data_IF_038280574118
#
_entry.id   IF_038280574118
#
_cell.length_a   1.000
_cell.length_b   1.000
_cell.length_c   1.000
_cell.angle_alpha   90.00
_cell.angle_beta   90.00
_cell.angle_gamma   90.00
#
_symmetry.space_group_name_H-M   'P 1'
#
loop_
_entity.id
_entity.type
_entity.pdbx_description
1 polymer ?
#
# COMPACT_ATOMS: atom_id res chain seq x y z
N UNK A 1 2.80 -9.84 20.44
CA UNK A 1 3.72 -10.52 19.20
C UNK A 1 3.52 -12.19 19.56
N UNK A 2 3.95 -12.53 21.05
CA UNK A 2 3.72 -13.92 21.08
C UNK A 2 2.54 -14.48 21.07
N UNK A 3 1.76 -13.88 21.64
CA UNK A 3 -0.16 -14.59 21.76
C UNK A 3 -0.59 -15.03 20.44
N UNK A 4 -0.45 -13.74 19.30
CA UNK A 4 -0.90 -13.94 18.20
C UNK A 4 -0.24 -15.04 17.32
N UNK A 5 1.16 -14.87 17.19
CA UNK A 5 1.87 -16.23 16.48
C UNK A 5 1.40 -17.60 17.61
N UNK A 6 0.89 -17.64 18.47
CA UNK A 6 0.42 -18.78 18.92
C UNK A 6 -0.97 -19.14 18.64
N UNK A 7 -1.74 -18.02 18.75
CA UNK A 7 -2.65 -18.59 17.95
C UNK A 7 -3.21 -19.12 16.74
N UNK A 8 -2.21 -18.61 15.97
CA UNK A 8 -1.98 -19.00 14.40
C UNK A 8 -1.42 -20.16 14.36
N UNK A 9 -0.68 -20.49 15.55
CA UNK A 9 0.08 -22.03 15.73
C UNK A 9 -0.83 -23.20 15.88
N UNK A 10 -1.60 -22.46 16.73
CA UNK A 10 -2.88 -23.53 17.68
C UNK A 10 -4.47 -23.14 16.71
N UNK A 11 -4.42 -22.84 15.62
CA UNK A 11 -5.35 -22.66 14.93
C UNK A 11 -5.75 -23.74 13.81
N UNK A 12 -6.52 -24.76 14.45
CA UNK A 12 -6.82 -26.06 13.97
C UNK A 12 -7.20 -26.11 12.41
N UNK A 13 -6.09 -26.74 11.86
CA UNK A 13 -6.36 -26.99 10.23
C UNK A 13 -7.98 -27.01 9.75
N UNK A 14 -8.60 -28.24 10.17
CA UNK A 14 -10.02 -28.20 10.18
C UNK A 14 -11.02 -27.44 9.93
N UNK A 15 -10.65 -26.09 10.85
CA UNK A 15 -11.21 -25.05 10.35
C UNK A 15 -11.00 -24.08 9.18
N UNK A 16 -9.95 -24.57 8.72
CA UNK A 16 -9.24 -23.63 6.97
C UNK A 16 -10.09 -24.35 6.07
N UNK A 17 -10.63 -23.55 5.44
CA UNK A 17 -11.91 -23.96 4.22
C UNK A 17 -10.63 -24.64 3.28
N UNK A 18 -11.12 -25.33 2.46
CA UNK A 18 -10.44 -26.16 1.27
C UNK A 18 -10.14 -25.28 0.24
N UNK A 19 -11.06 -24.04 -0.16
CA UNK A 19 -10.70 -23.04 -0.61
C UNK A 19 -10.92 -21.95 -0.48
N UNK A 20 -10.32 -21.21 -0.72
CA UNK A 20 -9.97 -19.06 -0.38
C UNK A 20 -9.67 -18.32 -1.02
N UNK A 21 -10.63 -17.31 -1.73
CA UNK A 21 -10.56 -15.94 -2.44
C UNK A 21 -10.90 -14.72 -1.56
N UNK A 22 -9.78 -13.86 -1.56
CA UNK A 22 -10.19 -12.59 -0.97
C UNK A 22 -11.29 -11.47 -1.50
N UNK A 23 -11.28 -11.91 -2.91
CA UNK A 23 -12.36 -11.21 -3.37
C UNK A 23 -13.41 -11.25 -3.55
N UNK A 24 -13.77 -12.62 -3.11
CA UNK A 24 -15.08 -13.40 -2.94
C UNK A 24 -15.73 -13.32 -1.21
N UNK A 25 -14.47 -13.26 -0.24
CA UNK A 25 -14.50 -13.29 1.05
C UNK A 25 -14.64 -11.75 1.63
N UNK A 26 -14.27 -10.59 0.88
CA UNK A 26 -14.89 -9.32 1.01
C UNK A 26 -15.08 -8.63 -0.54
N UNK A 27 -16.13 -8.80 -0.58
CA UNK A 27 -16.98 -8.29 -2.48
C UNK A 27 -16.73 -6.37 -2.25
N UNK A 28 -16.90 -6.14 -0.97
CA UNK A 28 -16.95 -4.85 -0.81
C UNK A 28 -15.54 -4.13 -0.94
N UNK A 29 -14.52 -4.70 -0.63
CA UNK A 29 -13.24 -3.96 -1.13
C UNK A 29 -12.75 -4.21 -2.74
N UNK A 30 -13.02 -2.90 -3.07
CA UNK A 30 -12.48 -3.18 -4.55
C UNK A 30 -11.12 -3.25 -4.88
N UNK A 31 -10.39 -2.95 -3.90
CA UNK A 31 -8.50 -2.75 -4.10
C UNK A 31 -8.20 -4.20 -4.09
N UNK A 32 -8.87 -4.92 -3.55
CA UNK A 32 -8.41 -6.49 -3.64
C UNK A 32 -8.48 -7.24 -5.34
N UNK A 33 -8.85 -6.33 -5.88
CA UNK A 33 -9.94 -6.49 -7.45
C UNK A 33 -8.42 -5.68 -8.21
N UNK A 34 -7.37 -4.87 -7.19
CA UNK A 34 -6.95 -3.99 -8.18
C UNK A 34 -5.70 -5.21 -8.68
N UNK A 35 -5.52 -4.59 -9.93
CA UNK A 35 -4.02 -5.04 -10.26
C UNK A 35 -3.07 -4.34 -10.78
N UNK A 36 -1.95 -3.70 -10.50
CA UNK A 36 -1.19 -2.08 -10.11
C UNK A 36 -0.10 -2.82 -11.42
N UNK A 37 0.69 -1.61 -12.23
CA UNK A 37 1.27 -2.09 -13.25
C UNK A 37 2.63 -1.21 -12.35
N UNK A 38 3.66 -1.93 -12.11
CA UNK A 38 5.13 -1.26 -11.64
C UNK A 38 5.73 -0.07 -12.81
N UNK A 39 5.61 -0.41 -13.93
CA UNK A 39 6.14 -0.04 -15.37
C UNK A 39 7.61 0.13 -15.17
N UNK A 40 8.50 0.76 -15.75
CA UNK A 40 9.93 0.95 -15.51
C UNK A 40 10.77 1.19 -13.89
N UNK A 41 10.31 0.89 -13.15
CA UNK A 41 10.70 0.61 -11.91
C UNK A 41 10.88 0.06 -11.26
N UNK A 42 11.47 -1.00 -10.71
CA UNK A 42 11.88 -2.03 -9.29
C UNK A 42 11.22 -2.11 -8.29
N UNK A 43 9.90 -1.07 -8.46
CA UNK A 43 9.08 -0.72 -7.01
C UNK A 43 8.24 -2.14 -6.21
N UNK A 44 8.39 -3.21 -7.05
CA UNK A 44 7.44 -4.04 -6.32
C UNK A 44 7.14 -4.48 -4.81
N UNK A 45 8.01 -4.02 -3.90
CA UNK A 45 8.40 -4.12 -2.38
C UNK A 45 7.15 -3.04 -2.10
N UNK A 46 7.33 -1.62 -2.82
CA UNK A 46 6.13 -0.76 -2.44
C UNK A 46 5.00 -0.86 -3.18
N UNK A 47 4.64 -1.50 -4.05
CA UNK A 47 3.49 -1.75 -5.02
C UNK A 47 2.77 -2.60 -4.21
N UNK A 48 2.96 -3.67 -4.30
CA UNK A 48 2.44 -4.93 -2.93
C UNK A 48 2.27 -4.55 -1.58
N UNK A 49 2.94 -3.78 -0.74
CA UNK A 49 3.02 -3.03 0.46
C UNK A 49 1.14 -2.39 0.49
N UNK A 50 1.54 -1.19 -0.77
CA UNK A 50 0.29 -0.23 -1.19
C UNK A 50 -0.69 -0.91 -1.20
N UNK A 51 -0.57 -1.74 -1.70
CA UNK A 51 -2.05 -2.64 -1.92
C UNK A 51 -2.73 -3.41 -0.74
N UNK A 52 -1.55 -4.35 0.11
CA UNK A 52 -2.37 -4.82 1.04
C UNK A 52 -2.61 -4.14 2.22
N UNK A 53 -2.17 -2.63 2.41
CA UNK A 53 -2.24 -1.77 3.09
C UNK A 53 -3.98 -1.00 2.87
N UNK A 54 -3.90 -1.17 1.43
CA UNK A 54 -5.54 -0.70 1.09
C UNK A 54 -6.45 -1.47 1.42
N UNK A 55 -5.98 -2.75 1.04
CA UNK A 55 -7.36 -3.82 1.13
C UNK A 55 -7.47 -3.98 2.98
N UNK A 56 -6.49 -3.80 3.65
CA UNK A 56 -6.54 -4.27 5.21
C UNK A 56 -7.66 -2.90 5.87
N UNK A 57 -7.08 -1.69 5.44
CA UNK A 57 -7.94 -1.22 5.90
C UNK A 57 -9.51 -1.09 5.78
N UNK A 58 -9.86 -1.07 4.04
CA UNK A 58 -11.44 -1.67 3.74
C UNK A 58 -11.82 -3.11 4.37
N UNK A 59 -11.18 -3.94 4.61
CA UNK A 59 -11.10 -5.05 5.63
C UNK A 59 -11.62 -4.50 6.78
N UNK A 60 -10.80 -3.85 7.60
CA UNK A 60 -10.82 -3.63 8.90
C UNK A 60 -11.99 -3.00 9.26
N UNK A 61 -12.81 -1.85 7.86
CA UNK A 61 -13.49 -0.97 8.07
C UNK A 61 -14.75 -1.64 7.63
N UNK A 62 -14.92 -3.04 7.15
CA UNK A 62 -16.14 -3.84 6.99
C UNK A 62 -16.51 -2.72 5.47
N UNK A 63 -15.39 -2.35 4.75
CA UNK A 63 -15.81 -1.74 3.59
C UNK A 63 -16.22 -0.20 3.64
N UNK A 64 -16.32 0.64 4.56
CA UNK A 64 -16.82 1.59 4.74
C UNK A 64 -15.55 2.92 4.43
N UNK A 65 -13.87 2.19 4.68
CA UNK A 65 -12.83 3.24 4.32
C UNK A 65 -12.46 2.64 3.03
N UNK A 66 -12.61 2.84 1.65
CA UNK A 66 -11.87 2.17 0.62
C UNK A 66 -11.06 3.83 -0.19
N UNK A 67 -9.61 3.19 -0.08
CA UNK A 67 -8.72 4.02 -0.25
C UNK A 67 -7.81 3.31 -0.92
N UNK A 68 -6.87 4.08 -2.07
CA UNK A 68 -5.65 3.35 -2.76
C UNK A 68 -4.70 4.35 -2.39
N UNK A 69 -3.67 3.36 -1.49
CA UNK A 69 -2.59 4.25 -1.09
C UNK A 69 -1.45 4.19 -2.17
N UNK A 70 -0.57 5.16 -1.67
CA UNK A 70 0.37 5.79 -3.01
C UNK A 70 1.57 4.75 -2.53
N UNK A 71 2.02 3.99 -3.48
CA UNK A 71 3.41 3.18 -3.49
C UNK A 71 4.45 4.38 -3.46
N UNK A 72 4.01 5.48 -4.24
CA UNK A 72 5.09 6.58 -4.35
C UNK A 72 5.81 7.06 -3.09
N UNK A 73 4.73 7.50 -2.08
CA UNK A 73 5.50 7.52 -1.40
C UNK A 73 5.79 7.08 -0.48
N UNK A 74 5.39 5.72 -0.50
CA UNK A 74 6.57 4.36 0.35
C UNK A 74 7.76 4.47 -0.76
N UNK A 75 8.16 4.24 -1.88
CA UNK A 75 9.06 4.98 -2.73
C UNK A 75 10.23 6.07 -2.39
N UNK A 76 9.39 7.01 -2.46
CA UNK A 76 9.98 8.31 -2.73
C UNK A 76 10.48 8.83 -1.48
N UNK A 77 9.59 8.48 -0.33
CA UNK A 77 9.89 9.20 1.31
C UNK A 77 10.05 8.17 2.34
N UNK A 78 10.19 7.05 2.20
CA UNK A 78 10.76 5.95 3.14
C UNK A 78 12.63 5.37 2.80
N UNK A 79 13.08 6.31 3.35
CA UNK A 79 14.62 6.11 3.10
C UNK A 79 15.61 4.94 3.08
N UNK A 80 14.43 4.14 4.37
CA UNK A 80 15.10 2.38 4.49
C UNK A 80 14.78 1.45 3.88
N UNK A 81 13.24 1.96 2.66
CA UNK A 81 12.82 0.47 2.00
C UNK A 81 13.39 0.21 0.91
N UNK A 82 13.91 1.52 0.35
CA UNK A 82 14.49 0.99 -1.13
C UNK A 82 14.20 2.19 -2.17
N UNK A 83 14.54 1.87 -3.62
CA UNK A 83 14.20 2.56 -4.80
C UNK A 83 13.56 1.82 -6.14
N UNK A 84 13.68 1.92 -7.19
CA UNK A 84 13.72 1.81 -8.33
C UNK A 84 14.74 0.67 -8.52
N UNK A 85 15.40 0.29 -7.86
CA UNK A 85 16.35 -0.44 -8.09
C UNK A 85 16.34 -1.87 -7.25
N UNK A 86 15.54 -1.62 -6.91
CA UNK A 86 14.83 -2.84 -5.43
C UNK A 86 14.37 -2.09 -3.94
N UNK A 87 13.52 -3.27 -2.82
CA UNK A 87 13.76 -2.59 -1.86
C UNK A 87 13.14 -3.86 -1.44
N UNK A 88 12.72 -3.27 0.08
CA UNK A 88 12.34 -4.50 1.86
C UNK A 88 11.18 -4.09 1.80
N UNK A 89 10.54 -5.37 1.78
CA UNK A 89 8.37 -5.36 1.54
C UNK A 89 8.30 -5.41 3.22
N UNK A 90 9.29 -5.69 4.37
CA UNK A 90 9.20 -5.21 5.67
C UNK A 90 9.51 -4.06 6.27
N UNK A 91 10.48 -3.23 5.34
CA UNK A 91 10.69 -2.23 5.80
C UNK A 91 9.51 -1.38 5.54
N UNK A 92 8.77 -1.37 4.17
CA UNK A 92 7.64 -0.64 4.23
C UNK A 92 6.58 -0.86 4.60
N UNK A 93 6.26 -1.95 5.33
CA UNK A 93 5.09 -2.37 6.05
C UNK A 93 5.36 -1.85 7.38
N UNK A 94 6.70 -1.72 7.94
CA UNK A 94 7.12 -0.82 8.86
C UNK A 94 6.82 0.70 9.09
N UNK A 95 7.25 1.42 7.70
CA UNK A 95 7.16 2.67 7.35
C UNK A 95 5.40 2.76 7.28
N UNK A 96 5.07 2.14 6.95
CA UNK A 96 3.36 2.10 6.60
C UNK A 96 2.53 2.19 8.48
N UNK A 97 3.21 1.17 9.50
CA UNK A 97 2.65 1.38 10.61
C UNK A 97 3.14 2.76 11.60
N UNK A 98 4.38 3.19 10.80
CA UNK A 98 5.04 4.16 12.02
C UNK A 98 4.87 5.81 11.15
N UNK A 99 4.62 5.59 10.36
CA UNK A 99 4.95 7.03 9.26
C UNK A 99 4.00 7.10 8.94
N UNK A 100 3.15 6.18 8.24
CA UNK A 100 2.02 6.42 7.50
C UNK A 100 2.11 6.59 5.82
N UNK A 101 0.98 6.42 5.46
CA UNK A 101 0.84 5.94 3.38
C UNK A 101 -0.35 7.83 3.27
N UNK A 102 0.18 8.03 2.42
CA UNK A 102 -0.80 8.82 1.88
C UNK A 102 -1.55 8.08 0.78
N UNK A 103 -2.72 8.48 -0.06
CA UNK A 103 -3.62 8.17 -0.80
C UNK A 103 -2.77 8.04 -2.36
N UNK A 104 -3.34 7.66 -2.94
CA UNK A 104 -2.00 7.49 -4.41
C UNK A 104 -2.83 6.75 -5.68
N UNK A 105 -4.00 6.48 -5.41
CA UNK A 105 -4.43 6.55 -6.98
C UNK A 105 -4.72 8.05 -7.92
N UNK A 106 -5.58 7.98 -9.02
CA UNK A 106 -5.03 8.88 -10.23
C UNK A 106 -5.89 10.43 -9.17
N UNK A 107 -6.98 10.28 -8.22
CA UNK A 107 -7.26 11.29 -7.92
C UNK A 107 -6.79 11.45 -6.42
N UNK A 108 -5.75 10.43 -5.82
CA UNK A 108 -4.94 10.30 -5.11
C UNK A 108 -3.97 11.69 -4.38
N UNK A 109 -3.62 11.90 -3.18
CA UNK A 109 -2.64 12.87 -2.91
C UNK A 109 -1.41 12.44 -3.88
N UNK A 110 -0.72 11.73 -4.36
CA UNK A 110 0.51 11.33 -4.29
C UNK A 110 0.33 10.12 -5.57
N UNK A 111 0.04 10.12 -6.77
CA UNK A 111 -0.36 9.78 -7.53
C UNK A 111 1.69 9.06 -8.06
N UNK A 112 1.12 7.23 -9.07
CA UNK A 112 2.13 6.71 -9.47
C UNK A 112 2.52 7.30 -10.50
N UNK A 113 4.17 7.68 -10.49
CA UNK A 113 4.80 9.16 -11.44
C UNK A 113 5.72 8.22 -12.39
N UNK A 114 5.38 7.07 -12.33
CA UNK A 114 5.96 6.16 -13.49
C UNK A 114 5.29 5.38 -14.62
N UNK A 115 5.75 5.67 -15.87
CA UNK A 115 5.15 5.12 -16.77
C UNK A 115 4.85 3.80 -17.13
N UNK A 116 3.39 3.26 -17.16
CA UNK A 116 2.88 2.01 -16.98
C UNK A 116 2.70 1.71 -18.68
N UNK A 117 3.04 2.40 -19.64
CA UNK A 117 3.15 2.13 -21.11
C UNK A 117 4.30 2.34 -21.84
N UNK A 118 5.53 2.09 -20.82
CA UNK A 118 6.84 1.86 -21.50
C UNK A 118 7.44 0.80 -21.82
N UNK A 119 6.57 -0.26 -22.74
CA UNK A 119 6.33 -1.78 -22.94
C UNK A 119 6.64 -3.09 -22.35
N UNK A 120 6.71 -3.73 -22.84
CA UNK A 120 6.39 -5.07 -22.65
C UNK A 120 7.38 -6.29 -22.85
N UNK A 121 8.31 -6.48 -22.32
CA UNK A 121 9.13 -5.81 -21.19
C UNK A 121 9.56 -4.04 -21.48
N UNK A 122 9.70 -3.33 -19.95
CA UNK A 122 10.00 -1.94 -20.52
C UNK A 122 11.52 -1.35 -20.83
N UNK A 123 12.27 -0.79 -21.29
CA UNK A 123 13.29 -0.42 -21.80
C UNK A 123 14.13 -0.77 -19.88
N UNK A 124 15.83 -1.18 -20.24
CA UNK A 124 16.31 -1.04 -19.17
C UNK A 124 16.82 0.57 -18.96
N UNK A 125 16.74 1.40 -19.51
CA UNK A 125 17.11 3.11 -19.31
C UNK A 125 15.50 3.57 -18.91
N UNK A 126 14.78 3.32 -18.63
CA UNK A 126 13.42 3.74 -17.65
C UNK A 126 13.95 2.82 -16.49
N UNK A 127 14.69 2.28 -16.17
CA UNK A 127 14.54 1.78 -14.67
C UNK A 127 16.05 2.53 -14.30
N UNK A 128 16.98 3.11 -15.11
CA UNK A 128 17.96 3.76 -14.50
C UNK A 128 17.32 5.13 -14.92
N UNK A 129 16.46 5.46 -15.57
CA UNK A 129 16.27 7.16 -15.39
C UNK A 129 15.58 7.20 -14.09
N UNK A 130 14.49 5.74 -13.61
CA UNK A 130 13.04 6.71 -12.71
C UNK A 130 13.94 6.26 -11.27
N UNK A 131 15.13 5.81 -11.08
CA UNK A 131 16.05 5.51 -10.06
C UNK A 131 16.47 6.67 -9.90
N UNK A 132 16.81 8.01 -10.54
CA UNK A 132 17.56 8.70 -10.50
C UNK A 132 16.28 10.07 -10.00
N UNK A 133 15.14 9.92 -10.66
CA UNK A 133 14.37 10.67 -10.37
C UNK A 133 13.22 10.66 -9.43
N UNK A 134 13.84 9.31 -8.13
CA UNK A 134 13.15 9.31 -7.01
C UNK A 134 13.18 10.58 -6.11
N UNK A 135 12.36 11.54 -5.84
CA UNK A 135 12.32 12.18 -4.92
C UNK A 135 11.54 12.37 -3.64
N UNK A 136 11.54 12.23 -2.40
CA UNK A 136 10.50 12.60 -1.39
C UNK A 136 9.77 14.08 -1.47
N UNK A 137 8.68 13.97 -1.94
CA UNK A 137 7.58 15.38 -1.66
C UNK A 137 6.85 15.56 -0.61
N UNK A 138 6.85 16.24 0.25
CA UNK A 138 5.49 16.00 1.42
C UNK A 138 4.70 17.05 1.06
N UNK A 139 4.22 16.98 -0.21
CA UNK A 139 2.66 18.12 -0.90
C UNK A 139 2.03 16.94 -2.05
N UNK A 140 0.72 17.12 -1.81
CA UNK A 140 -0.50 16.40 -2.76
C UNK A 140 -0.15 16.85 -4.08
N UNK A 141 -0.65 16.37 -4.81
CA UNK A 141 -1.27 17.29 -6.47
C UNK A 141 -1.92 18.40 -6.38
N UNK A 142 -1.85 19.16 -6.91
CA UNK A 142 -2.80 20.36 -7.02
C UNK A 142 -4.39 20.01 -7.24
N UNK A 143 -4.92 19.19 -7.92
CA UNK A 143 -6.24 18.50 -7.90
C UNK A 143 -6.75 17.80 -6.94
N UNK A 144 -6.00 17.62 -5.65
CA UNK A 144 -6.29 16.90 -4.42
C UNK A 144 -6.47 17.61 -3.62
N UNK A 145 -7.66 17.98 -2.97
CA UNK A 145 -8.48 19.34 -2.77
C UNK A 145 -8.62 19.28 -0.59
N UNK A 146 -8.86 17.23 -0.94
CA UNK A 146 -9.44 17.04 0.34
C UNK A 146 -8.60 16.87 1.35
N UNK A 147 -7.32 16.99 1.65
CA UNK A 147 -6.42 17.23 3.07
C UNK A 147 -4.88 17.39 2.12
N UNK A 148 -3.83 18.00 3.01
CA UNK A 148 -2.39 17.89 3.06
C UNK A 148 -2.12 16.76 2.94
N UNK A 149 -0.67 16.43 2.50
CA UNK A 149 0.23 15.50 2.89
C UNK A 149 -0.17 14.65 4.11
N UNK A 150 0.46 16.01 4.82
CA UNK A 150 0.30 14.98 6.60
C UNK A 150 -1.15 14.54 7.23
N UNK A 151 -1.68 15.56 6.88
CA UNK A 151 -3.07 15.15 6.94
C UNK A 151 -4.06 13.79 6.21
N UNK A 152 -3.31 13.34 5.04
CA UNK A 152 -3.44 12.12 3.93
C UNK A 152 -3.03 10.76 4.55
N UNK A 153 -1.92 11.01 5.78
CA UNK A 153 -1.27 9.73 6.07
C UNK A 153 -2.48 8.83 6.62
N UNK A 154 -2.16 7.40 6.09
CA UNK A 154 -3.31 6.16 7.00
C UNK A 154 -2.34 5.33 7.08
N UNK A 155 -2.97 4.69 8.70
CA UNK A 155 -1.66 3.95 9.32
C UNK A 155 -2.24 2.74 9.71
N UNK A 156 -1.23 1.73 9.53
CA UNK A 156 -0.93 0.75 10.22
C UNK A 156 -1.49 0.56 11.72
N UNK A 157 -3.18 0.14 11.64
CA UNK A 157 -3.30 0.19 13.38
C UNK A 157 -3.09 -1.74 13.37
N UNK A 158 -1.93 -2.08 14.65
CA UNK A 158 -1.82 -3.18 15.47
C UNK A 158 -2.87 -3.58 16.54
N UNK A 159 -4.18 -2.55 17.03
CA UNK A 159 -4.87 -2.71 17.63
C UNK A 159 -6.26 -2.66 17.64
N UNK A 160 -7.32 -3.76 18.08
CA UNK A 160 -8.68 -4.08 17.91
C UNK A 160 -9.49 -2.94 18.27
N UNK A 161 -8.70 -2.30 19.69
CA UNK A 161 -9.85 -1.48 20.15
C UNK A 161 -9.34 0.09 19.58
N UNK A 162 -8.44 0.42 18.79
CA UNK A 162 -8.45 2.24 18.36
C UNK A 162 -9.45 2.00 16.67
N UNK A 163 -9.85 0.74 16.12
CA UNK A 163 -10.80 0.60 15.23
C UNK A 163 -12.24 1.31 15.09
N UNK A 164 -12.04 1.58 17.21
CA UNK A 164 -13.53 2.26 17.33
C UNK A 164 -13.52 3.35 17.35
N UNK A 165 -12.77 4.33 17.01
CA UNK A 165 -11.88 6.03 17.05
C UNK A 165 -12.30 6.16 15.40
N UNK A 166 -12.45 5.14 14.91
CA UNK A 166 -12.64 6.19 13.64
C UNK A 166 -13.86 5.53 12.94
N UNK A 167 -14.58 4.87 13.92
CA UNK A 167 -16.01 5.03 14.05
C UNK A 167 -17.18 6.02 14.94
N UNK A 168 -16.48 7.34 15.09
CA UNK A 168 -17.86 7.98 15.45
C UNK A 168 -17.98 9.03 15.15
#
# INVERSE_FOLDING_TARGET
MKQHIRKLSDFPASELPDEFDARRKWPLCPSIHNVPNQGGCGSCYAVAVAGVASDRICIATNGTVQVILSSDDIISCCISCGACTGGDSLKAMIYWVNEGIVTGGRDGCQPYPYDIKCGIPCPLLEFAKNAKMQRCHHKCQNIYYRNDYFNDKHYGIFNKYHIKKIIQ
#
